data_IF_198658815750
#
_entry.id   IF_198658815750
#
_cell.length_a   1.000
_cell.length_b   1.000
_cell.length_c   1.000
_cell.angle_alpha   90.00
_cell.angle_beta   90.00
_cell.angle_gamma   90.00
#
_symmetry.space_group_name_H-M   'P 1'
#
loop_
_entity.id
_entity.type
_entity.pdbx_description
1 polymer ?
#
# COMPACT_ATOMS: atom_id res chain seq x y z
N UNK A 1 -7.53 12.66 21.53
CA UNK A 1 -8.06 11.40 21.05
C UNK A 1 -7.04 10.98 20.79
N UNK A 2 -7.05 9.83 21.40
CA UNK A 2 -5.95 8.39 21.14
C UNK A 2 -6.21 8.05 19.36
N UNK A 3 -6.03 8.56 18.27
CA UNK A 3 -5.25 8.23 17.06
C UNK A 3 -4.35 6.89 16.91
N UNK A 4 -5.15 5.89 17.38
CA UNK A 4 -4.09 5.06 17.30
C UNK A 4 -3.30 5.26 15.88
N UNK A 5 -2.56 4.93 15.82
CA UNK A 5 -1.84 4.47 14.69
C UNK A 5 -1.94 3.25 13.83
N UNK A 6 -2.45 3.51 12.50
CA UNK A 6 -3.20 2.64 11.25
C UNK A 6 -1.90 1.72 11.15
N UNK A 7 -3.08 -0.26 11.18
CA UNK A 7 -2.18 -1.07 10.72
C UNK A 7 -1.95 -1.09 9.06
N UNK A 8 -0.70 -0.84 8.38
CA UNK A 8 -0.65 -0.78 6.99
C UNK A 8 -1.18 -1.64 5.88
N UNK A 9 -1.56 -3.11 6.31
CA UNK A 9 -2.25 -3.36 5.61
C UNK A 9 -3.94 -3.38 5.45
N UNK A 10 -4.34 -3.59 6.46
CA UNK A 10 -6.12 -3.19 6.73
C UNK A 10 -6.28 -1.80 5.84
N UNK A 11 -5.06 -0.52 5.86
CA UNK A 11 -4.95 0.73 5.39
C UNK A 11 -4.68 0.61 4.12
N UNK A 12 -4.13 0.11 3.70
CA UNK A 12 -3.74 -0.60 2.09
C UNK A 12 -4.90 -1.01 1.39
N UNK A 13 -6.13 -1.71 2.13
CA UNK A 13 -7.10 -2.16 1.78
C UNK A 13 -7.88 -1.33 1.23
N UNK A 14 -8.19 -0.38 2.48
CA UNK A 14 -8.57 0.86 2.33
C UNK A 14 -8.48 1.65 0.55
N UNK A 15 -7.37 1.83 0.90
CA UNK A 15 -6.98 2.76 0.16
C UNK A 15 -6.91 1.97 -1.55
N UNK A 16 -7.07 0.58 -1.09
CA UNK A 16 -7.32 0.48 -2.99
C UNK A 16 -8.84 0.60 -3.18
N UNK A 17 -9.92 0.66 -2.16
CA UNK A 17 -11.32 0.75 -2.41
C UNK A 17 -11.16 2.48 -2.66
N UNK A 18 -10.70 2.79 -2.19
CA UNK A 18 -10.90 4.50 -2.22
C UNK A 18 -10.60 4.74 -3.85
N UNK A 19 -10.27 4.20 -4.52
CA UNK A 19 -9.30 3.95 -6.22
C UNK A 19 -8.36 5.71 -6.31
N UNK A 20 -8.19 6.36 -5.15
CA UNK A 20 -7.70 7.34 -5.36
C UNK A 20 -5.79 7.40 -5.67
N UNK A 21 -5.65 6.15 -5.87
CA UNK A 21 -4.09 6.32 -5.89
C UNK A 21 -3.99 4.94 -7.46
N UNK A 22 -3.78 5.94 -8.41
CA UNK A 22 -3.33 5.38 -9.89
C UNK A 22 -1.91 3.91 -9.72
N UNK A 23 -3.03 3.10 -9.58
CA UNK A 23 -2.00 1.50 -10.00
C UNK A 23 -1.85 0.96 -8.59
N UNK A 24 -2.57 1.54 -7.90
CA UNK A 24 -2.88 0.52 -6.70
C UNK A 24 -4.22 0.25 -6.85
N UNK A 25 -4.43 -1.18 -7.03
CA UNK A 25 -5.39 -2.08 -7.22
C UNK A 25 -5.27 -3.62 -7.18
N UNK A 26 -6.40 -4.31 -6.82
CA UNK A 26 -6.09 -5.66 -6.38
C UNK A 26 -5.96 -6.36 -8.01
N UNK A 27 -5.00 -7.23 -7.69
CA UNK A 27 -4.10 -7.89 -8.83
C UNK A 27 -5.41 -9.21 -9.41
N UNK A 28 -6.18 -9.97 -8.44
CA UNK A 28 -7.16 -10.75 -8.50
C UNK A 28 -8.43 -10.78 -8.19
N UNK A 29 -9.24 -11.53 -8.62
CA UNK A 29 -10.57 -11.53 -8.45
C UNK A 29 -10.92 -11.91 -6.98
N UNK A 30 -10.02 -12.94 -6.20
CA UNK A 30 -10.24 -13.11 -5.32
C UNK A 30 -9.89 -12.23 -3.59
N UNK A 31 -9.46 -10.74 -3.87
CA UNK A 31 -8.99 -10.11 -3.65
C UNK A 31 -7.51 -10.29 -2.52
N UNK A 32 -7.00 -11.18 -3.01
CA UNK A 32 -6.26 -11.88 -1.90
C UNK A 32 -4.47 -11.33 -2.57
N UNK A 33 -4.59 -10.69 -3.68
CA UNK A 33 -3.56 -9.92 -4.62
C UNK A 33 -3.56 -9.00 -4.75
N UNK A 34 -2.83 -7.60 -4.08
CA UNK A 34 -3.15 -6.03 -4.57
C UNK A 34 -1.53 -6.13 -4.93
N UNK A 35 -1.30 -4.51 -6.08
CA UNK A 35 -0.43 -3.90 -7.14
C UNK A 35 -0.27 -2.52 -6.12
N UNK A 36 1.27 -2.41 -5.73
CA UNK A 36 1.54 -0.75 -5.50
C UNK A 36 2.17 -0.43 -6.57
N UNK A 37 2.14 0.50 -7.24
CA UNK A 37 3.10 1.56 -8.01
C UNK A 37 4.20 1.97 -7.36
N UNK A 38 5.71 1.54 -8.00
CA UNK A 38 6.83 1.33 -7.46
C UNK A 38 7.84 1.41 -8.37
N UNK A 39 7.76 3.00 -9.15
CA UNK A 39 8.51 3.76 -10.07
C UNK A 39 9.86 4.24 -9.38
N UNK A 40 10.47 3.77 -10.11
CA UNK A 40 12.07 4.23 -9.60
C UNK A 40 12.31 6.24 -9.48
N UNK A 41 12.54 6.45 -8.31
CA UNK A 41 12.67 7.87 -7.85
C UNK A 41 13.40 8.70 -9.13
N UNK A 42 14.87 8.03 -9.61
CA UNK A 42 15.53 8.99 -10.39
C UNK A 42 15.15 8.96 -11.78
N UNK A 43 14.12 8.33 -12.06
CA UNK A 43 13.51 8.49 -13.10
C UNK A 43 12.69 10.24 -14.16
N UNK A 44 12.99 10.34 -14.93
CA UNK A 44 12.68 11.90 -15.86
C UNK A 44 11.13 11.74 -15.72
N UNK A 45 10.71 10.90 -16.15
CA UNK A 45 9.10 10.85 -16.46
C UNK A 45 8.40 10.38 -14.83
N UNK A 46 8.53 10.40 -13.71
CA UNK A 46 8.39 11.15 -12.94
C UNK A 46 7.30 11.65 -12.17
N UNK A 47 6.05 11.48 -11.72
CA UNK A 47 4.94 12.19 -11.57
C UNK A 47 4.75 12.49 -9.55
N UNK A 48 4.16 13.48 -9.42
CA UNK A 48 3.64 13.17 -7.82
C UNK A 48 2.68 11.83 -7.54
N UNK A 49 2.14 11.32 -8.40
CA UNK A 49 1.33 10.79 -8.20
C UNK A 49 2.07 9.45 -7.95
N UNK A 50 3.58 9.08 -8.79
CA UNK A 50 4.34 7.87 -8.21
C UNK A 50 4.62 7.95 -6.84
N UNK A 51 4.24 8.85 -6.02
CA UNK A 51 4.74 8.56 -4.58
C UNK A 51 3.32 9.11 -3.90
N UNK A 52 2.62 9.42 -4.02
CA UNK A 52 0.96 9.64 -3.01
C UNK A 52 0.74 8.99 -2.41
N UNK A 53 0.76 7.47 -2.85
CA UNK A 53 0.38 6.74 -1.65
C UNK A 53 1.58 6.42 -0.39
N UNK A 54 2.50 6.59 -0.92
CA UNK A 54 3.50 6.79 0.73
C UNK A 54 3.69 7.78 1.37
N UNK A 55 3.19 8.75 0.47
CA UNK A 55 3.01 10.46 1.51
C UNK A 55 1.86 10.07 2.23
N UNK A 56 0.76 9.33 1.87
CA UNK A 56 -0.27 9.20 2.22
C UNK A 56 -0.51 8.38 3.56
N UNK A 57 0.91 7.49 3.07
CA UNK A 57 0.84 6.51 4.43
C UNK A 57 1.95 7.08 5.30
N UNK A 58 2.91 7.77 5.17
CA UNK A 58 3.67 8.72 6.38
C UNK A 58 2.73 9.65 6.92
N UNK A 59 1.87 10.40 6.46
CA UNK A 59 0.67 11.17 7.05
C UNK A 59 -0.02 10.32 7.99
N UNK A 60 -0.86 9.19 7.30
CA UNK A 60 -1.92 8.13 8.52
C UNK A 60 -1.04 7.69 9.88
N UNK A 61 0.32 7.08 9.72
CA UNK A 61 1.27 7.05 10.37
C UNK A 61 1.48 7.62 11.37
N UNK A 62 1.84 8.86 11.42
CA UNK A 62 2.40 10.08 11.91
C UNK A 62 3.95 10.58 11.92
N UNK A 63 4.56 9.78 10.86
CA UNK A 63 5.62 9.80 10.17
C UNK A 63 6.29 10.69 9.34
N UNK A 64 4.96 11.90 9.20
CA UNK A 64 5.19 12.70 8.07
C UNK A 64 3.95 13.94 8.75
N UNK A 65 3.86 15.28 9.24
CA UNK A 65 3.56 16.44 8.95
C UNK A 65 3.65 17.52 8.22
N UNK A 66 2.97 17.45 7.19
CA UNK A 66 2.99 18.41 6.23
C UNK A 66 2.98 19.94 6.36
N UNK A 67 2.43 20.07 7.87
CA UNK A 67 2.76 21.74 8.04
C UNK A 67 4.01 21.91 8.24
N UNK A 68 4.63 20.87 8.89
CA UNK A 68 6.03 20.88 10.16
C UNK A 68 7.38 20.52 9.41
N UNK A 69 7.25 19.20 8.38
CA UNK A 69 8.05 18.54 8.04
C UNK A 69 8.73 18.83 6.47
N UNK A 70 9.56 18.70 6.24
CA UNK A 70 9.94 18.93 4.60
C UNK A 70 10.02 17.63 4.34
N UNK A 71 9.28 17.53 2.65
CA UNK A 71 8.81 16.24 2.00
C UNK A 71 10.08 15.89 1.41
N UNK A 72 10.16 14.05 2.09
CA UNK A 72 11.40 13.00 1.56
C UNK A 72 10.37 11.58 1.28
N UNK A 73 10.13 11.64 -0.40
CA UNK A 73 9.68 10.49 -0.74
C UNK A 73 10.71 9.42 -0.94
N UNK A 74 11.66 9.37 -0.54
CA UNK A 74 11.98 8.10 -0.62
C UNK A 74 12.38 7.55 0.69
N UNK A 75 11.78 8.30 1.73
CA UNK A 75 11.56 7.84 3.27
C UNK A 75 10.55 7.12 3.22
N UNK A 76 9.54 7.91 2.62
CA UNK A 76 8.60 7.48 2.72
C UNK A 76 8.12 6.15 1.87
N UNK A 77 8.93 6.17 0.56
CA UNK A 77 9.22 4.31 0.45
C UNK A 77 9.79 3.50 0.66
N UNK A 78 10.55 3.81 1.21
CA UNK A 78 11.47 2.89 2.61
C UNK A 78 10.83 2.48 3.57
N UNK A 79 9.86 3.24 4.20
CA UNK A 79 9.27 2.91 5.22
C UNK A 79 7.90 2.28 5.28
N UNK A 80 7.10 2.52 4.35
CA UNK A 80 6.71 1.05 3.57
C UNK A 80 6.87 0.24 3.46
N UNK A 81 8.27 -0.12 2.62
CA UNK A 81 8.59 -1.30 2.13
C UNK A 81 8.75 -1.93 3.84
N UNK A 82 9.74 -0.89 4.50
CA UNK A 82 9.97 -1.55 5.57
C UNK A 82 8.69 -2.40 6.52
N UNK A 83 7.81 -1.58 6.86
CA UNK A 83 6.51 -1.89 6.98
C UNK A 83 5.77 -3.33 6.81
N UNK A 84 5.49 -3.47 5.57
CA UNK A 84 5.21 -4.63 5.06
C UNK A 84 6.05 -5.78 5.24
N UNK A 85 7.50 -5.62 4.96
CA UNK A 85 8.30 -6.98 5.27
C UNK A 85 8.61 -7.27 6.49
N UNK A 86 7.58 -6.60 7.67
CA UNK A 86 7.36 -7.03 9.17
C UNK A 86 6.37 -7.95 9.43
N UNK A 87 6.09 -8.03 8.14
CA UNK A 87 4.40 -8.53 8.26
C UNK A 87 4.08 -10.09 7.72
N UNK A 88 3.48 -11.03 8.69
CA UNK A 88 3.31 -12.18 8.47
C UNK A 88 2.46 -12.57 7.60
N UNK A 89 1.50 -12.00 7.85
CA UNK A 89 0.13 -11.97 6.84
C UNK A 89 0.35 -11.39 5.61
N UNK A 90 1.16 -11.11 5.28
CA UNK A 90 1.72 -10.62 3.37
C UNK A 90 3.23 -11.32 3.21
N UNK A 91 2.78 -11.36 1.74
CA UNK A 91 4.57 -11.26 1.32
C UNK A 91 4.43 -11.07 -0.51
N UNK A 92 5.40 -10.38 -0.59
CA UNK A 92 5.69 -9.69 -1.82
C UNK A 92 5.86 -11.29 -2.97
N UNK A 93 5.08 -11.62 -3.91
CA UNK A 93 4.91 -12.29 -5.13
C UNK A 93 5.77 -12.41 -6.06
N UNK A 94 5.73 -10.68 -6.33
CA UNK A 94 6.50 -10.51 -8.02
C UNK A 94 6.37 -9.14 -7.67
N UNK A 95 8.13 -9.18 -8.43
CA UNK A 95 8.90 -7.42 -8.42
C UNK A 95 8.85 -6.86 -9.59
N UNK A 96 7.91 -5.83 -10.29
CA UNK A 96 8.13 -5.99 -11.23
C UNK A 96 8.81 -4.30 -11.28
N UNK A 97 9.37 -3.68 -10.24
CA UNK A 97 9.73 -2.51 -9.91
C UNK A 97 10.90 -2.11 -10.98
N UNK A 98 11.79 -2.94 -11.92
CA UNK A 98 12.32 -2.37 -12.57
C UNK A 98 11.29 -2.54 -14.66
N UNK A 99 10.29 -2.57 -14.30
CA UNK A 99 9.45 -2.58 -15.65
C UNK A 99 9.73 -0.91 -16.37
N UNK A 100 9.70 -0.68 -17.77
CA UNK A 100 9.62 0.65 -18.38
C UNK A 100 9.01 1.25 -18.08
N UNK A 101 7.34 0.40 -18.55
CA UNK A 101 6.31 1.28 -18.53
C UNK A 101 5.50 1.35 -17.34
N UNK A 102 5.36 -0.40 -16.64
CA UNK A 102 4.30 -0.07 -15.75
C UNK A 102 5.22 -0.80 -14.47
N UNK A 103 6.16 0.28 -13.71
CA UNK A 103 6.79 -0.15 -12.37
C UNK A 103 6.29 -0.53 -11.07
N UNK A 104 5.82 -1.86 -10.63
CA UNK A 104 4.66 -2.26 -9.77
C UNK A 104 5.58 -3.03 -9.39
N UNK A 105 5.07 -3.61 -7.39
CA UNK A 105 4.91 -4.80 -6.84
C UNK A 105 3.85 -5.29 -6.62
N UNK A 106 3.53 -7.14 -6.60
CA UNK A 106 2.32 -7.33 -6.28
C UNK A 106 2.48 -8.62 -5.24
N UNK A 107 1.14 -7.99 -3.75
CA UNK A 107 1.73 -8.43 -2.75
C UNK A 107 0.66 -9.22 -2.64
N UNK A 108 0.68 -11.06 -2.28
CA UNK A 108 -0.05 -11.59 -1.57
C UNK A 108 -0.27 -11.72 -0.12
N UNK A 109 -1.62 -11.77 0.16
CA UNK A 109 -2.12 -11.47 1.47
C UNK A 109 -2.35 -13.26 2.19
N UNK A 110 -1.33 -13.75 2.99
CA UNK A 110 -1.38 -15.26 3.52
C UNK A 110 -2.84 -15.96 4.11
N UNK A 111 -4.04 -16.19 3.48
CA UNK A 111 -4.47 -16.69 4.01
C UNK A 111 -4.07 -18.08 5.35
N UNK A 112 -3.75 -18.00 6.68
CA UNK A 112 -3.84 -19.15 7.05
C UNK A 112 -4.72 -19.93 7.53
N UNK A 113 -3.82 -21.65 7.21
CA UNK A 113 -5.01 -22.62 7.10
C UNK A 113 -5.49 -22.84 8.43
N UNK A 114 -6.56 -21.66 8.65
CA UNK A 114 -7.27 -22.01 9.75
C UNK A 114 -8.70 -22.01 9.41
N UNK A 115 -9.00 -23.04 9.05
CA UNK A 115 -10.37 -23.33 9.02
C UNK A 115 -11.77 -22.38 8.53
N UNK A 116 -12.11 -22.18 7.52
CA UNK A 116 -13.48 -21.40 7.34
C UNK A 116 -13.35 -20.23 7.41
N UNK A 117 -12.82 -19.20 8.14
CA UNK A 117 -13.77 -17.93 8.98
C UNK A 117 -12.44 -17.32 8.84
N UNK A 118 -13.32 -15.93 8.26
CA UNK A 118 -12.70 -14.44 8.38
C UNK A 118 -11.86 -13.92 7.30
N UNK A 119 -12.13 -13.87 6.58
CA UNK A 119 -12.16 -12.64 5.06
C UNK A 119 -13.89 -12.07 4.66
N UNK A 120 -14.60 -12.72 5.30
CA UNK A 120 -16.32 -12.28 5.41
C UNK A 120 -16.32 -11.51 6.10
N UNK A 121 -15.47 -10.82 6.35
CA UNK A 121 -15.30 -9.20 7.58
C UNK A 121 -15.12 -8.07 6.47
N UNK A 122 -14.41 -8.49 5.48
CA UNK A 122 -14.01 -6.75 5.18
C UNK A 122 -15.42 -6.34 4.20
N UNK A 123 -16.98 -6.60 4.30
CA UNK A 123 -17.55 -5.65 4.36
C UNK A 123 -17.80 -4.35 4.95
N UNK A 124 -16.97 -3.52 4.94
CA UNK A 124 -17.12 -2.18 5.56
C UNK A 124 -16.82 -1.32 4.34
N UNK A 125 -17.76 -1.38 3.31
CA UNK A 125 -17.56 -0.31 2.21
C UNK A 125 -18.68 -0.34 1.50
N UNK A 126 -19.53 -1.16 1.78
CA UNK A 126 -20.55 -1.84 -0.14
C UNK A 126 -21.99 -1.52 0.87
N UNK A 127 -22.32 -0.41 1.62
CA UNK A 127 -23.59 0.43 1.34
C UNK A 127 -23.65 1.90 1.44
N UNK A 128 -23.95 2.29 -0.15
CA UNK A 128 -25.06 2.98 -0.34
C UNK A 128 -25.22 3.12 -2.32
#
# INVERSE_FOLDING_TARGET
MNSQKPRIIPWLIEQIYSQQYPGLIWDNKEQTRFRIPWKHGLRQDRSEDDVKIFEAWAIASGCYDPTKDSPNPAVWKRNVRSALNRKNEIRLLIDNSSDSQNPHKIYEIIRGNSTGGKFNQIKWFATT
#
